data_IF_697838412337
#
_entry.id   IF_697838412337
#
_cell.length_a   1.000
_cell.length_b   1.000
_cell.length_c   1.000
_cell.angle_alpha   90.00
_cell.angle_beta   90.00
_cell.angle_gamma   90.00
#
_symmetry.space_group_name_H-M   'P 1'
#
loop_
_entity.id
_entity.type
_entity.pdbx_description
1 polymer ?
#
# COMPACT_ATOMS: atom_id res chain seq x y z
N UNK A 1 60.06 -73.71 -22.03
CA UNK A 1 59.02 -73.22 -22.45
C UNK A 1 58.00 -72.91 -21.07
N UNK A 2 57.99 -71.96 -20.10
CA UNK A 2 57.67 -71.68 -18.70
C UNK A 2 57.71 -70.13 -18.59
N UNK A 3 58.64 -69.58 -19.14
CA UNK A 3 58.75 -68.30 -18.70
C UNK A 3 57.66 -67.20 -18.72
N UNK A 4 56.15 -67.28 -19.42
CA UNK A 4 55.46 -66.68 -20.10
C UNK A 4 54.07 -66.48 -18.77
N UNK A 5 54.14 -67.80 -18.06
CA UNK A 5 53.39 -67.82 -17.11
C UNK A 5 52.93 -66.95 -16.03
N UNK A 6 54.25 -66.32 -15.60
CA UNK A 6 54.17 -65.40 -14.31
C UNK A 6 54.03 -63.75 -14.97
N UNK A 7 54.32 -63.69 -16.49
CA UNK A 7 53.92 -62.24 -17.27
C UNK A 7 52.45 -62.26 -17.76
N UNK A 8 51.90 -63.48 -18.14
CA UNK A 8 50.70 -63.79 -18.29
C UNK A 8 49.41 -63.91 -17.00
N UNK A 9 49.87 -63.99 -15.99
CA UNK A 9 49.21 -63.50 -14.55
C UNK A 9 49.19 -62.47 -14.36
N UNK A 10 50.01 -61.23 -14.06
CA UNK A 10 50.15 -60.19 -13.90
C UNK A 10 49.58 -59.50 -14.74
N UNK A 11 49.53 -60.08 -16.29
CA UNK A 11 48.71 -58.68 -17.07
C UNK A 11 47.03 -58.83 -16.59
N UNK A 12 46.80 -60.33 -16.68
CA UNK A 12 44.82 -60.66 -15.85
C UNK A 12 45.38 -59.84 -14.64
N UNK A 13 45.45 -59.76 -13.34
CA UNK A 13 45.35 -59.04 -12.52
C UNK A 13 45.63 -57.65 -12.60
N UNK A 14 46.65 -57.17 -13.46
CA UNK A 14 46.27 -55.97 -13.81
C UNK A 14 45.17 -55.33 -14.56
N UNK A 15 44.53 -56.18 -15.55
CA UNK A 15 43.35 -56.00 -16.27
C UNK A 15 42.10 -56.04 -15.33
N UNK A 16 42.23 -57.07 -14.42
CA UNK A 16 41.19 -57.30 -13.56
C UNK A 16 41.13 -55.72 -12.37
N UNK A 17 42.32 -54.96 -11.97
CA UNK A 17 42.59 -54.00 -11.31
C UNK A 17 41.86 -52.99 -12.15
N UNK A 18 42.30 -52.60 -13.47
CA UNK A 18 41.81 -51.53 -14.19
C UNK A 18 40.01 -52.18 -14.31
N UNK A 19 39.68 -53.37 -14.45
CA UNK A 19 38.64 -53.78 -14.63
C UNK A 19 37.49 -52.93 -13.22
N UNK A 20 38.24 -53.63 -12.02
CA UNK A 20 37.61 -53.38 -11.09
C UNK A 20 37.41 -51.53 -10.75
N UNK A 21 38.39 -50.58 -10.79
CA UNK A 21 38.59 -49.57 -10.83
C UNK A 21 37.28 -48.84 -11.52
N UNK A 22 37.59 -48.88 -12.59
CA UNK A 22 36.17 -48.57 -13.77
C UNK A 22 34.69 -49.10 -13.32
N UNK A 23 34.28 -50.54 -13.09
CA UNK A 23 33.34 -50.35 -11.90
C UNK A 23 32.93 -49.47 -11.06
N UNK A 24 33.84 -49.15 -9.88
CA UNK A 24 33.96 -48.64 -8.72
C UNK A 24 33.76 -46.55 -8.97
N UNK A 25 33.90 -46.47 -10.25
CA UNK A 25 33.50 -45.38 -10.81
C UNK A 25 32.36 -44.82 -11.30
N UNK A 26 31.20 -43.74 -10.35
CA UNK A 26 30.32 -43.82 -10.62
C UNK A 26 29.93 -42.15 -10.90
N UNK A 27 29.54 -41.58 -11.83
CA UNK A 27 29.26 -39.99 -12.11
C UNK A 27 27.89 -39.42 -11.99
N UNK A 28 27.91 -38.73 -10.99
CA UNK A 28 26.56 -38.71 -10.70
C UNK A 28 25.81 -37.30 -11.13
N UNK A 29 25.01 -37.29 -11.89
CA UNK A 29 24.76 -35.71 -12.45
C UNK A 29 24.17 -34.90 -11.61
N UNK A 30 24.13 -33.14 -11.68
CA UNK A 30 24.31 -32.07 -10.96
C UNK A 30 23.02 -31.92 -10.17
N UNK A 31 21.76 -32.94 -10.65
CA UNK A 31 20.34 -32.86 -10.12
C UNK A 31 19.94 -34.18 -9.02
N UNK A 32 21.15 -35.16 -9.09
CA UNK A 32 20.46 -36.24 -7.94
C UNK A 32 21.69 -36.23 -7.40
N UNK A 33 21.62 -37.21 -5.73
CA UNK A 33 22.19 -37.45 -4.58
C UNK A 33 22.30 -38.88 -4.98
N UNK A 34 22.99 -40.04 -5.15
CA UNK A 34 22.92 -41.60 -4.83
C UNK A 34 23.24 -41.73 -3.29
N UNK A 35 22.19 -42.98 -2.93
CA UNK A 35 22.65 -43.60 -1.62
C UNK A 35 23.37 -44.46 -1.74
N UNK A 36 24.42 -44.77 -1.30
CA UNK A 36 25.34 -45.98 -0.77
C UNK A 36 25.30 -46.79 -0.52
N UNK A 37 24.67 -48.37 0.21
CA UNK A 37 25.03 -49.08 0.96
C UNK A 37 25.61 -50.38 0.48
N UNK A 38 26.26 -50.75 2.09
CA UNK A 38 27.35 -51.70 2.16
C UNK A 38 26.62 -52.74 2.63
N UNK A 39 26.68 -53.79 2.49
CA UNK A 39 26.03 -54.84 3.05
C UNK A 39 24.93 -54.90 4.06
N UNK A 40 23.84 -53.94 3.17
CA UNK A 40 22.41 -53.75 3.23
C UNK A 40 22.33 -52.46 4.73
N UNK A 41 23.56 -51.59 5.24
CA UNK A 41 23.83 -50.62 5.97
C UNK A 41 24.35 -49.36 4.97
N UNK A 42 23.81 -48.13 5.42
CA UNK A 42 24.32 -46.32 4.92
C UNK A 42 25.69 -46.59 5.41
N UNK A 43 26.16 -46.67 4.03
CA UNK A 43 27.69 -45.78 3.76
C UNK A 43 28.13 -44.60 3.81
N UNK A 44 27.24 -44.12 2.48
CA UNK A 44 27.74 -42.61 2.02
C UNK A 44 26.71 -42.38 1.08
N UNK A 45 26.45 -41.28 0.90
CA UNK A 45 25.80 -40.06 -0.32
C UNK A 45 26.81 -39.28 -1.22
N UNK A 46 26.68 -39.98 -2.32
CA UNK A 46 27.32 -39.63 -3.44
C UNK A 46 26.70 -38.02 -3.85
N UNK A 47 27.16 -37.08 -3.83
CA UNK A 47 27.24 -36.02 -4.27
C UNK A 47 27.02 -35.92 -6.19
N UNK A 48 27.10 -34.85 -6.35
CA UNK A 48 27.21 -34.78 -7.91
C UNK A 48 28.78 -34.56 -8.37
N UNK A 49 28.87 -35.41 -9.67
CA UNK A 49 30.26 -35.23 -10.08
C UNK A 49 30.71 -36.86 -9.83
N UNK A 50 32.36 -36.70 -10.00
CA UNK A 50 33.03 -37.76 -9.94
C UNK A 50 33.31 -38.69 -8.93
N UNK A 51 32.20 -40.02 -8.45
CA UNK A 51 32.63 -40.54 -7.18
C UNK A 51 33.33 -42.17 -7.24
N UNK A 52 33.67 -42.31 -6.20
CA UNK A 52 34.73 -44.21 -6.08
C UNK A 52 33.96 -44.51 -5.11
N UNK A 53 33.38 -45.77 -5.36
CA UNK A 53 33.18 -46.90 -4.73
C UNK A 53 33.48 -48.28 -4.55
N UNK A 54 33.76 -49.22 -3.46
CA UNK A 54 34.33 -50.26 -3.77
C UNK A 54 33.05 -51.33 -4.39
N UNK A 55 33.50 -52.02 -5.56
CA UNK A 55 32.33 -52.52 -6.29
C UNK A 55 32.16 -53.48 -5.54
N UNK A 56 31.03 -54.58 -5.78
CA UNK A 56 30.97 -55.98 -5.52
C UNK A 56 30.64 -55.94 -3.58
N UNK A 57 31.42 -54.38 -2.99
CA UNK A 57 30.61 -54.59 -1.52
C UNK A 57 29.64 -53.01 -1.41
N UNK A 58 29.95 -52.12 -2.26
CA UNK A 58 29.04 -51.24 -2.05
C UNK A 58 28.02 -51.60 -3.00
N UNK A 59 26.68 -50.59 -2.76
CA UNK A 59 25.78 -50.66 -3.79
C UNK A 59 25.04 -49.38 -3.99
N UNK A 60 25.15 -49.19 -5.19
CA UNK A 60 23.72 -47.42 -5.30
C UNK A 60 22.18 -47.95 -5.40
N UNK A 61 21.76 -47.92 -3.78
CA UNK A 61 20.81 -48.15 -3.88
C UNK A 61 19.22 -47.47 -4.10
N UNK A 62 19.73 -46.40 -3.51
CA UNK A 62 18.39 -45.03 -4.12
C UNK A 62 19.64 -44.20 -4.94
N UNK A 63 18.56 -43.59 -6.11
CA UNK A 63 18.91 -42.82 -6.86
C UNK A 63 17.44 -41.35 -6.77
N UNK A 64 17.90 -40.30 -5.64
CA UNK A 64 17.14 -39.36 -5.26
C UNK A 64 17.58 -37.89 -6.33
N UNK A 65 16.13 -37.20 -6.93
CA UNK A 65 16.20 -35.94 -7.47
C UNK A 65 16.06 -34.77 -6.12
N UNK A 66 17.44 -33.93 -6.43
CA UNK A 66 17.46 -32.67 -5.41
C UNK A 66 16.87 -31.07 -5.90
N UNK A 67 16.34 -31.49 -6.70
CA UNK A 67 15.10 -30.47 -7.50
C UNK A 67 14.37 -30.17 -6.80
N UNK A 68 13.76 -29.21 -7.04
CA UNK A 68 12.67 -28.54 -6.25
C UNK A 68 11.40 -29.61 -6.81
N UNK A 69 10.23 -29.76 -5.97
CA UNK A 69 9.00 -30.24 -6.18
C UNK A 69 8.08 -29.34 -6.05
N UNK A 70 6.73 -29.39 -6.54
CA UNK A 70 5.38 -29.28 -6.29
C UNK A 70 4.88 -30.81 -6.18
N UNK A 71 4.50 -30.38 -4.80
CA UNK A 71 3.19 -31.63 -4.17
C UNK A 71 1.92 -31.09 -5.35
N UNK A 72 1.13 -32.26 -5.62
CA UNK A 72 0.03 -31.86 -6.04
C UNK A 72 -1.42 -31.10 -5.81
N UNK A 73 -1.79 -30.43 -6.06
CA UNK A 73 -2.78 -28.93 -5.28
C UNK A 73 -3.91 -30.04 -4.12
N UNK A 74 -3.90 -30.23 -3.33
CA UNK A 74 -4.74 -31.08 -2.67
C UNK A 74 -5.63 -29.75 -1.55
N UNK A 75 -7.47 -30.39 -1.64
CA UNK A 75 -8.13 -29.80 -0.48
C UNK A 75 -7.72 -29.81 1.09
N UNK A 76 -8.00 -28.84 1.81
CA UNK A 76 -8.24 -29.03 3.14
C UNK A 76 -9.38 -28.35 3.31
N UNK A 77 -10.43 -29.14 4.29
CA UNK A 77 -11.66 -28.34 4.58
C UNK A 77 -11.13 -28.22 6.09
N UNK A 78 -11.32 -26.75 6.32
CA UNK A 78 -11.17 -25.98 7.98
C UNK A 78 -12.17 -25.23 8.32
N UNK A 79 -12.26 -24.78 9.63
CA UNK A 79 -13.40 -24.06 10.32
C UNK A 79 -12.48 -23.15 10.90
N UNK A 80 -12.86 -21.64 10.54
CA UNK A 80 -12.02 -20.35 11.08
C UNK A 80 -12.52 -20.32 12.20
N UNK A 81 -12.33 -19.02 12.80
CA UNK A 81 -12.42 -18.90 14.30
C UNK A 81 -13.68 -18.65 14.32
N UNK A 82 -14.17 -17.59 13.45
CA UNK A 82 -15.70 -16.82 13.21
C UNK A 82 -16.65 -18.27 12.90
N UNK A 83 -16.31 -19.18 12.63
CA UNK A 83 -17.10 -21.08 12.37
C UNK A 83 -18.03 -20.99 11.16
N UNK A 84 -16.89 -19.98 10.13
CA UNK A 84 -17.40 -20.35 8.68
C UNK A 84 -16.49 -21.87 8.18
N UNK A 85 -17.00 -22.70 7.48
CA UNK A 85 -16.48 -23.64 6.65
C UNK A 85 -15.48 -23.47 5.45
N UNK A 86 -14.73 -23.45 5.45
CA UNK A 86 -13.90 -23.57 4.11
C UNK A 86 -13.02 -24.26 3.75
N UNK A 87 -12.88 -24.16 2.40
CA UNK A 87 -11.94 -25.44 1.52
C UNK A 87 -10.59 -24.45 1.20
N UNK A 88 -9.62 -24.75 1.65
CA UNK A 88 -8.30 -24.10 1.32
C UNK A 88 -7.54 -25.63 0.38
N UNK A 89 -7.48 -24.41 -1.12
CA UNK A 89 -6.59 -25.05 -2.17
C UNK A 89 -5.33 -24.68 -1.83
N UNK A 90 -4.11 -25.90 -1.14
CA UNK A 90 -2.58 -25.37 -0.89
C UNK A 90 -2.35 -26.30 -2.14
N UNK A 91 -0.40 -25.89 -1.86
CA UNK A 91 0.37 -26.48 -2.97
C UNK A 91 2.07 -26.01 -2.08
N UNK A 92 2.28 -27.35 -1.71
CA UNK A 92 3.76 -27.19 -1.05
C UNK A 92 4.97 -27.42 -2.13
N UNK A 93 5.61 -26.79 -2.08
CA UNK A 93 7.42 -26.53 -2.92
C UNK A 93 8.04 -27.17 -2.10
N UNK A 94 8.76 -28.68 -2.12
CA UNK A 94 9.95 -28.94 -1.05
C UNK A 94 11.26 -29.45 -2.03
N UNK A 95 11.95 -29.71 -1.68
CA UNK A 95 13.55 -30.40 -1.78
C UNK A 95 13.86 -30.79 -0.96
N UNK A 96 15.04 -31.88 -1.65
CA UNK A 96 15.47 -33.29 -0.53
C UNK A 96 16.81 -32.44 -0.38
N UNK A 97 17.39 -32.26 0.94
CA UNK A 97 18.44 -31.99 1.31
C UNK A 97 19.34 -33.22 1.84
N UNK A 98 18.70 -33.53 2.74
CA UNK A 98 19.85 -35.20 3.15
C UNK A 98 18.87 -36.22 2.68
N UNK A 99 19.63 -36.77 1.29
CA UNK A 99 19.21 -38.04 0.84
C UNK A 99 19.15 -39.11 2.03
N UNK A 100 20.07 -39.32 2.94
CA UNK A 100 20.33 -40.19 3.53
C UNK A 100 18.38 -40.61 4.70
N UNK A 101 18.72 -39.14 5.27
CA UNK A 101 17.57 -39.11 6.11
C UNK A 101 16.14 -38.93 5.42
N UNK A 102 16.06 -38.69 3.78
CA UNK A 102 14.88 -38.82 3.26
C UNK A 102 14.22 -40.33 3.00
N UNK A 103 15.57 -41.43 2.93
CA UNK A 103 15.40 -42.92 2.67
C UNK A 103 14.92 -43.77 3.67
N UNK A 104 15.72 -43.17 4.89
CA UNK A 104 15.31 -44.11 5.95
C UNK A 104 14.41 -43.99 6.96
N UNK A 105 14.22 -42.87 7.02
CA UNK A 105 13.07 -41.87 8.04
C UNK A 105 12.07 -42.22 7.61
N UNK A 106 11.67 -42.11 6.55
CA UNK A 106 10.00 -42.13 5.42
C UNK A 106 10.01 -43.47 4.21
N UNK A 107 9.23 -43.70 3.97
CA UNK A 107 9.14 -44.33 3.20
C UNK A 107 9.08 -43.85 1.73
N UNK A 108 9.81 -43.81 0.89
CA UNK A 108 9.67 -43.29 -0.52
C UNK A 108 8.04 -42.81 -0.81
N UNK A 109 7.29 -44.03 -0.74
CA UNK A 109 6.00 -43.90 -1.65
C UNK A 109 5.00 -43.00 -0.87
N UNK A 110 5.09 -43.31 0.77
CA UNK A 110 4.48 -42.95 2.09
C UNK A 110 4.95 -40.86 2.43
N UNK A 111 6.23 -40.52 0.98
CA UNK A 111 6.89 -38.91 1.86
C UNK A 111 5.75 -37.99 1.27
N UNK A 112 5.19 -38.44 0.27
CA UNK A 112 3.96 -36.82 -0.17
C UNK A 112 2.77 -37.06 0.70
N UNK A 113 2.41 -38.07 0.55
CA UNK A 113 1.01 -38.19 1.73
C UNK A 113 1.70 -37.82 2.92
N UNK A 114 2.76 -37.77 3.89
CA UNK A 114 3.04 -37.52 5.32
C UNK A 114 3.30 -35.91 4.78
N UNK A 115 3.73 -34.81 3.76
CA UNK A 115 3.75 -33.77 3.57
C UNK A 115 2.23 -33.38 3.98
N UNK A 116 1.23 -33.87 3.02
CA UNK A 116 0.33 -33.25 3.24
C UNK A 116 -0.26 -33.74 4.27
N UNK A 117 -0.23 -34.88 4.98
CA UNK A 117 -0.69 -34.71 6.30
C UNK A 117 -0.67 -33.83 7.03
N UNK A 118 0.97 -33.89 7.29
CA UNK A 118 1.60 -32.78 8.52
C UNK A 118 0.85 -31.22 7.87
N UNK A 119 0.68 -31.00 6.82
CA UNK A 119 0.81 -29.50 5.89
C UNK A 119 -1.16 -29.61 6.33
N UNK A 120 -2.35 -30.67 6.04
CA UNK A 120 -3.44 -30.58 6.60
C UNK A 120 -3.39 -30.27 8.22
N UNK A 121 -2.53 -30.76 9.19
CA UNK A 121 -2.57 -30.51 10.32
C UNK A 121 -2.26 -29.20 11.17
N UNK A 122 -1.06 -28.47 10.10
CA UNK A 122 -0.73 -27.11 10.36
C UNK A 122 -1.75 -26.02 10.36
N UNK A 123 -2.06 -26.28 8.69
CA UNK A 123 -3.14 -25.48 8.03
C UNK A 123 -4.37 -25.06 8.77
N UNK A 124 -4.66 -26.71 9.38
CA UNK A 124 -6.03 -26.73 10.56
C UNK A 124 -6.07 -26.01 11.49
N UNK A 125 -4.62 -25.80 12.08
CA UNK A 125 -4.01 -25.37 13.43
C UNK A 125 -3.98 -23.54 13.08
N UNK A 126 -3.28 -23.20 12.20
CA UNK A 126 -3.40 -21.55 11.67
C UNK A 126 -5.10 -20.98 11.08
N UNK A 127 -5.35 -21.76 10.44
CA UNK A 127 -6.66 -21.35 10.06
C UNK A 127 -7.77 -21.01 11.17
N UNK A 128 -7.16 -21.85 12.18
CA UNK A 128 -8.44 -21.98 13.43
C UNK A 128 -8.36 -20.65 14.34
N UNK A 129 -7.35 -20.38 13.98
CA UNK A 129 -6.77 -19.25 14.88
C UNK A 129 -7.46 -17.87 13.99
N UNK A 130 -7.80 -18.01 12.62
CA UNK A 130 -7.75 -16.78 12.18
C UNK A 130 -9.45 -16.59 11.65
N UNK A 131 -10.20 -15.21 11.47
CA UNK A 131 -11.43 -15.20 11.00
C UNK A 131 -11.14 -15.10 9.35
N UNK A 132 -12.48 -15.26 8.67
CA UNK A 132 -12.45 -15.48 7.00
C UNK A 132 -11.40 -13.97 6.50
N UNK A 133 -11.99 -13.06 7.01
CA UNK A 133 -11.66 -11.80 6.59
C UNK A 133 -9.98 -12.00 6.60
N UNK A 134 -9.39 -11.99 7.57
CA UNK A 134 -7.85 -11.60 8.20
C UNK A 134 -7.97 -12.71 7.11
N UNK A 135 -7.77 -13.93 6.95
CA UNK A 135 -7.27 -14.93 6.49
C UNK A 135 -7.49 -14.57 4.64
N UNK A 136 -8.23 -13.79 4.08
CA UNK A 136 -8.05 -13.67 3.03
C UNK A 136 -7.22 -11.91 2.84
N UNK A 137 -7.00 -11.14 3.64
CA UNK A 137 -6.29 -10.25 4.24
C UNK A 137 -4.40 -10.12 4.16
N UNK A 138 -4.42 -11.62 4.94
CA UNK A 138 -3.42 -12.27 5.59
C UNK A 138 -2.32 -13.28 4.64
N UNK A 139 -2.92 -13.42 3.72
CA UNK A 139 -2.50 -14.90 3.06
C UNK A 139 -0.68 -15.16 3.32
N UNK A 140 0.18 -13.74 3.28
CA UNK A 140 1.35 -14.13 2.68
C UNK A 140 1.73 -14.48 4.20
N UNK A 141 1.38 -13.91 5.67
CA UNK A 141 1.93 -14.14 6.73
C UNK A 141 1.45 -15.69 7.01
N UNK A 142 0.35 -16.30 6.83
CA UNK A 142 -0.12 -17.01 6.95
C UNK A 142 0.78 -18.52 6.18
N UNK A 143 0.87 -18.22 4.91
CA UNK A 143 1.66 -19.04 4.02
C UNK A 143 3.05 -19.05 4.88
N UNK A 144 3.77 -17.91 5.26
CA UNK A 144 5.28 -18.21 5.86
C UNK A 144 5.01 -18.74 7.31
N UNK A 145 3.87 -18.56 8.35
CA UNK A 145 3.67 -19.29 9.38
C UNK A 145 3.61 -20.97 9.01
N UNK A 146 2.92 -21.45 7.81
CA UNK A 146 2.40 -22.63 7.49
C UNK A 146 4.07 -23.44 7.25
N UNK A 147 4.88 -22.61 6.36
CA UNK A 147 6.13 -22.98 5.54
C UNK A 147 7.06 -22.97 7.02
N UNK A 148 7.06 -22.59 8.14
CA UNK A 148 8.13 -22.50 9.34
C UNK A 148 7.92 -23.88 9.97
N UNK A 149 6.46 -23.68 10.22
CA UNK A 149 6.27 -25.05 10.84
C UNK A 149 5.83 -26.66 10.18
N UNK A 150 5.41 -26.70 9.18
CA UNK A 150 6.15 -27.14 8.13
C UNK A 150 7.53 -27.85 7.69
N UNK A 151 8.34 -26.85 7.87
CA UNK A 151 9.79 -26.82 7.90
C UNK A 151 10.70 -27.67 8.85
N UNK A 152 9.76 -27.00 10.06
CA UNK A 152 10.81 -28.08 11.71
C UNK A 152 10.08 -29.80 11.47
N UNK A 153 8.99 -29.82 11.07
CA UNK A 153 8.31 -30.82 10.99
C UNK A 153 9.38 -31.79 9.63
N UNK A 154 9.31 -31.40 8.34
CA UNK A 154 10.12 -31.85 7.31
C UNK A 154 11.43 -32.39 7.53
N UNK A 155 12.06 -31.33 8.65
CA UNK A 155 13.18 -31.14 8.83
C UNK A 155 14.11 -32.74 9.17
N UNK A 156 13.08 -33.48 9.93
CA UNK A 156 13.35 -34.84 10.66
C UNK A 156 13.10 -36.25 9.32
N UNK A 157 12.90 -35.74 7.71
CA UNK A 157 12.84 -36.47 6.92
C UNK A 157 14.19 -35.97 5.89
N UNK A 158 14.81 -34.75 6.68
CA UNK A 158 16.20 -34.63 5.31
C UNK A 158 15.46 -33.27 4.25
N UNK A 159 13.96 -33.11 4.38
CA UNK A 159 13.26 -32.49 2.91
C UNK A 159 13.15 -30.93 3.47
N UNK A 160 13.50 -30.51 3.02
CA UNK A 160 13.42 -28.55 3.06
C UNK A 160 11.75 -28.25 2.22
N UNK A 161 11.51 -27.82 2.99
CA UNK A 161 9.73 -26.80 2.54
C UNK A 161 10.36 -25.70 1.88
N UNK A 162 10.69 -25.70 0.17
CA UNK A 162 10.99 -24.16 -0.15
C UNK A 162 10.21 -22.86 -0.42
N UNK A 163 8.84 -23.74 -0.16
CA UNK A 163 7.53 -22.33 -0.64
C UNK A 163 6.04 -23.20 -0.12
N UNK A 164 5.49 -22.55 1.02
CA UNK A 164 4.10 -23.32 0.89
C UNK A 164 2.88 -22.10 0.05
N UNK A 165 1.84 -22.27 -0.45
CA UNK A 165 1.28 -21.16 -1.01
C UNK A 165 -0.44 -21.86 -0.97
N UNK A 166 -1.08 -21.00 -0.67
CA UNK A 166 -2.45 -20.79 -0.47
C UNK A 166 -3.12 -20.87 -1.97
N UNK A 167 -3.86 -21.06 -2.85
CA UNK A 167 -4.14 -21.02 -4.01
C UNK A 167 -4.96 -20.13 -3.97
N UNK A 168 -6.22 -21.06 -3.70
CA UNK A 168 -7.82 -20.88 -3.55
C UNK A 168 -8.23 -20.65 -2.28
N UNK A 169 -9.23 -19.86 -1.62
CA UNK A 169 -9.94 -20.13 -0.58
C UNK A 169 -11.55 -20.49 -0.96
N UNK A 170 -12.52 -21.29 -1.30
CA UNK A 170 -13.62 -21.99 -1.44
C UNK A 170 -14.23 -21.86 -0.27
N UNK A 171 -14.98 -20.80 -0.48
CA UNK A 171 -16.19 -20.58 0.69
C UNK A 171 -17.59 -21.11 0.60
N UNK A 172 -18.68 -21.71 1.41
CA UNK A 172 -19.85 -22.32 1.00
C UNK A 172 -21.19 -20.92 0.37
N UNK A 173 -21.87 -21.39 -1.10
CA UNK A 173 -22.39 -20.26 -1.50
C UNK A 173 -23.21 -19.10 -0.60
N UNK A 174 -23.49 -19.87 0.94
CA UNK A 174 -24.81 -19.80 1.27
C UNK A 174 -23.86 -18.54 2.15
N UNK A 175 -22.86 -19.02 2.80
CA UNK A 175 -21.88 -17.66 3.59
C UNK A 175 -21.44 -16.50 2.50
N UNK A 176 -21.21 -16.66 1.24
CA UNK A 176 -21.05 -15.83 0.34
C UNK A 176 -21.60 -14.75 0.08
N UNK A 177 -23.03 -15.50 -0.03
CA UNK A 177 -24.74 -14.43 0.22
C UNK A 177 -24.32 -13.87 1.20
N UNK A 178 -24.34 -14.11 2.42
CA UNK A 178 -24.57 -13.10 3.73
C UNK A 178 -23.59 -12.52 3.67
N UNK A 179 -22.16 -12.81 3.72
CA UNK A 179 -21.07 -11.57 3.55
C UNK A 179 -21.48 -10.49 2.57
N UNK A 180 -21.77 -10.76 1.18
CA UNK A 180 -22.03 -10.15 0.35
C UNK A 180 -23.51 -9.15 0.84
N UNK A 181 -24.22 -9.13 1.62
CA UNK A 181 -25.36 -8.41 1.61
C UNK A 181 -24.77 -7.69 3.61
N UNK A 182 -23.93 -8.15 4.18
CA UNK A 182 -23.86 -7.50 4.80
C UNK A 182 -22.33 -6.26 4.51
N UNK A 183 -21.71 -6.63 3.65
CA UNK A 183 -20.81 -5.92 2.92
C UNK A 183 -21.64 -4.79 2.27
N UNK A 184 -22.73 -5.17 1.60
CA UNK A 184 -23.35 -3.89 0.97
C UNK A 184 -24.32 -3.47 2.03
N UNK A 185 -24.52 -3.70 3.03
CA UNK A 185 -25.27 -2.88 4.33
C UNK A 185 -24.05 -2.21 4.78
N UNK A 186 -22.89 -2.50 4.98
CA UNK A 186 -21.81 -2.03 5.53
C UNK A 186 -21.95 -0.46 4.47
N UNK A 187 -21.34 -0.93 3.34
CA UNK A 187 -20.74 0.14 2.01
C UNK A 187 -22.11 1.07 1.92
N UNK A 188 -23.39 0.76 2.24
CA UNK A 188 -24.49 2.02 2.00
C UNK A 188 -24.58 2.47 3.86
N UNK A 189 -24.08 2.07 4.88
CA UNK A 189 -24.21 2.75 5.96
C UNK A 189 -22.84 3.98 5.75
N UNK A 190 -21.45 3.64 5.50
CA UNK A 190 -20.54 4.08 5.33
C UNK A 190 -21.13 5.22 4.48
N UNK A 191 -21.71 4.88 2.51
CA UNK A 191 -22.04 6.08 1.94
C UNK A 191 -22.61 7.38 2.27
N UNK A 192 -23.75 6.26 3.45
CA UNK A 192 -25.16 7.32 3.97
C UNK A 192 -24.19 8.42 5.14
N UNK A 193 -22.70 7.64 5.78
CA UNK A 193 -22.23 8.95 6.70
C UNK A 193 -21.69 9.51 5.87
N UNK A 194 -21.05 9.34 4.95
CA UNK A 194 -19.92 10.13 4.17
C UNK A 194 -20.58 11.51 3.78
N UNK A 195 -21.59 11.06 3.32
CA UNK A 195 -22.73 11.72 2.55
C UNK A 195 -22.88 13.21 3.26
N UNK A 196 -23.12 12.73 4.36
CA UNK A 196 -24.00 13.05 6.08
C UNK A 196 -23.46 14.33 6.12
N UNK A 197 -21.95 13.73 6.19
CA UNK A 197 -20.51 14.95 6.94
C UNK A 197 -20.29 15.52 5.84
N UNK A 198 -20.35 15.25 4.60
CA UNK A 198 -19.83 15.98 3.19
C UNK A 198 -21.36 17.38 3.17
N UNK A 199 -22.35 16.95 3.35
CA UNK A 199 -23.07 17.93 3.27
C UNK A 199 -23.38 18.87 4.58
N UNK A 200 -22.71 18.55 5.92
CA UNK A 200 -22.48 19.03 7.20
C UNK A 200 -21.42 20.10 6.91
N UNK A 201 -20.50 19.85 5.78
CA UNK A 201 -19.29 20.72 5.75
C UNK A 201 -19.80 21.06 4.83
N UNK A 202 -20.27 21.20 3.91
CA UNK A 202 -20.92 22.34 2.43
C UNK A 202 -21.39 23.11 3.49
N UNK A 203 -22.30 22.90 4.60
CA UNK A 203 -23.49 24.04 5.39
C UNK A 203 -22.41 24.78 5.99
N UNK A 204 -21.51 24.27 6.62
CA UNK A 204 -20.71 25.44 7.33
C UNK A 204 -19.44 26.29 6.25
N UNK A 205 -18.88 25.68 5.32
CA UNK A 205 -17.90 26.12 4.71
C UNK A 205 -19.07 27.35 3.76
N UNK A 206 -20.10 27.07 3.28
CA UNK A 206 -21.15 28.73 3.12
C UNK A 206 -21.58 29.14 4.09
N UNK A 207 -21.99 29.14 5.22
CA UNK A 207 -22.40 29.76 6.62
C UNK A 207 -21.07 30.64 6.90
N UNK A 208 -19.75 30.13 6.75
CA UNK A 208 -18.56 30.93 6.67
C UNK A 208 -18.16 32.04 5.64
N UNK A 209 -18.59 31.51 4.45
CA UNK A 209 -18.32 32.30 3.35
C UNK A 209 -19.55 33.20 3.69
N UNK A 210 -20.73 33.09 3.44
CA UNK A 210 -21.10 34.31 3.82
C UNK A 210 -21.15 35.23 5.64
N UNK A 211 -20.77 34.73 6.27
CA UNK A 211 -20.79 35.75 7.66
C UNK A 211 -18.48 36.49 6.94
N UNK A 212 -18.29 35.83 6.17
CA UNK A 212 -16.45 36.58 5.69
C UNK A 212 -16.91 37.72 4.83
N UNK A 213 -18.02 37.29 4.48
CA UNK A 213 -18.98 38.45 3.29
C UNK A 213 -19.34 39.63 3.77
N UNK A 214 -20.35 39.32 4.71
CA UNK A 214 -21.23 40.48 5.40
C UNK A 214 -20.15 41.08 6.66
N UNK A 215 -18.92 40.46 7.05
CA UNK A 215 -17.90 41.02 7.79
C UNK A 215 -17.11 41.87 6.20
N UNK A 216 -16.69 41.53 5.41
CA UNK A 216 -16.33 42.56 4.44
C UNK A 216 -16.78 43.74 4.13
N UNK A 217 -18.07 43.68 4.09
CA UNK A 217 -18.95 44.63 3.58
C UNK A 217 -19.34 45.54 4.87
N UNK A 218 -19.33 45.20 5.81
CA UNK A 218 -19.44 46.05 6.84
C UNK A 218 -18.20 46.97 7.18
N UNK A 219 -17.06 46.08 7.10
CA UNK A 219 -15.85 46.39 6.92
C UNK A 219 -15.31 47.81 5.97
N UNK A 220 -16.45 47.47 5.01
CA UNK A 220 -16.15 48.46 3.68
C UNK A 220 -16.71 49.37 3.24
N UNK A 221 -18.14 49.60 4.46
CA UNK A 221 -18.77 50.63 4.68
C UNK A 221 -18.72 51.78 5.72
N UNK A 222 -17.17 50.38 6.56
CA UNK A 222 -16.92 51.71 7.68
C UNK A 222 -15.93 52.79 7.09
N UNK A 223 -14.80 51.86 6.29
CA UNK A 223 -13.78 52.85 5.72
C UNK A 223 -14.38 53.68 4.71
N UNK A 224 -15.45 53.62 3.99
CA UNK A 224 -16.05 54.68 2.97
C UNK A 224 -16.57 55.87 3.80
N UNK A 225 -17.09 55.30 4.96
CA UNK A 225 -17.85 56.55 5.94
C UNK A 225 -16.50 57.21 6.91
N UNK A 226 -15.73 56.79 7.28
CA UNK A 226 -14.42 57.33 8.17
C UNK A 226 -13.86 58.18 6.94
N UNK A 227 -13.58 57.97 5.40
CA UNK A 227 -13.27 58.77 4.01
C UNK A 227 -14.11 59.53 4.17
N UNK A 228 -15.15 59.59 3.82
CA UNK A 228 -16.22 60.50 3.73
C UNK A 228 -15.71 61.43 4.77
N UNK A 229 -16.18 61.02 6.20
CA UNK A 229 -16.29 61.80 7.48
C UNK A 229 -14.66 62.96 7.70
N UNK A 230 -13.47 62.06 7.07
CA UNK A 230 -12.17 62.86 6.62
C UNK A 230 -12.33 63.90 5.92
N UNK A 231 -12.91 63.63 4.94
CA UNK A 231 -13.17 64.96 3.57
C UNK A 231 -13.86 66.06 4.14
N UNK A 232 -14.67 65.33 4.79
CA UNK A 232 -16.16 66.28 5.16
C UNK A 232 -15.12 67.22 6.52
N UNK A 233 -14.70 67.33 7.22
CA UNK A 233 -13.50 67.43 8.34
C UNK A 233 -12.55 68.51 6.89
N UNK A 234 -12.11 68.21 6.11
CA UNK A 234 -10.78 68.47 5.30
C UNK A 234 -11.25 69.79 4.71
N UNK A 235 -12.44 69.70 4.38
CA UNK A 235 -13.46 70.90 3.42
C UNK A 235 -14.26 72.04 4.43
N UNK A 236 -14.53 71.78 5.45
CA UNK A 236 -14.69 72.10 7.15
C UNK A 236 -13.21 73.08 7.46
N UNK A 237 -12.64 72.50 7.52
CA UNK A 237 -10.91 73.39 8.04
C UNK A 237 -10.54 74.09 6.92
N UNK A 238 -10.58 73.93 5.48
CA UNK A 238 -10.57 74.36 4.32
C UNK A 238 -11.20 75.53 4.54
N UNK A 239 -12.89 75.45 4.81
CA UNK A 239 -13.74 76.93 4.41
C UNK A 239 -13.58 77.91 5.83
N UNK A 240 -13.31 77.23 6.98
CA UNK A 240 -12.74 77.99 8.19
C UNK A 240 -11.48 78.67 8.10
N UNK A 241 -10.70 78.16 7.63
CA UNK A 241 -9.60 79.02 6.85
C UNK A 241 -9.51 80.21 6.40
N UNK A 242 -10.57 79.24 5.24
CA UNK A 242 -11.12 80.52 4.29
C UNK A 242 -11.43 81.98 4.51
N UNK A 243 -12.31 81.43 5.61
CA UNK A 243 -13.28 82.39 6.35
C UNK A 243 -12.54 83.25 7.14
N UNK A 244 -11.61 82.98 7.92
CA UNK A 244 -10.21 83.10 8.91
C UNK A 244 -9.26 84.59 7.63
N UNK A 245 -8.97 83.75 6.57
CA UNK A 245 -8.12 84.51 5.44
C UNK A 245 -9.44 86.32 5.55
N UNK A 246 -10.14 85.55 5.00
CA UNK A 246 -11.29 86.82 4.72
C UNK A 246 -11.44 88.22 5.61
N UNK A 247 -11.47 87.24 6.91
CA UNK A 247 -11.93 88.06 8.12
C UNK A 247 -10.63 89.01 8.52
N UNK A 248 -9.03 88.82 8.29
CA UNK A 248 -7.94 89.32 8.66
C UNK A 248 -8.13 90.29 7.14
N UNK A 249 -8.24 90.02 6.16
CA UNK A 249 -8.65 90.81 4.89
C UNK A 249 -9.75 92.37 5.19
N UNK A 250 -10.44 91.99 6.06
CA UNK A 250 -11.20 92.92 6.44
C UNK A 250 -11.05 94.12 7.11
N UNK A 251 -10.16 93.40 8.12
CA UNK A 251 -9.61 94.36 8.65
C UNK A 251 -8.63 95.13 8.47
N UNK A 252 -7.92 94.93 7.38
CA UNK A 252 -7.02 95.85 6.56
C UNK A 252 -7.73 96.70 5.47
N UNK A 253 -8.55 96.96 5.42
CA UNK A 253 -9.60 97.86 4.64
C UNK A 253 -9.35 96.87 2.60
N UNK A 254 -9.68 96.00 3.00
CA UNK A 254 -10.30 95.35 1.99
C UNK A 254 -11.35 95.18 0.98
N UNK A 255 -12.18 95.78 1.25
CA UNK A 255 -13.57 95.66 1.06
C UNK A 255 -13.80 95.09 -0.53
N UNK A 256 -13.51 95.87 -1.21
CA UNK A 256 -12.76 95.19 -2.81
C UNK A 256 -13.05 94.09 -3.20
N UNK A 257 -12.52 93.48 -2.56
CA UNK A 257 -12.00 92.18 -2.29
C UNK A 257 -13.24 90.91 -1.67
N UNK A 258 -13.61 91.71 -1.13
CA UNK A 258 -14.94 90.82 -0.55
C UNK A 258 -16.18 90.88 -1.51
N UNK A 259 -16.71 92.16 -2.19
CA UNK A 259 -17.08 92.02 -3.19
C UNK A 259 -17.33 91.31 -4.45
N UNK A 260 -16.07 91.33 -4.43
CA UNK A 260 -15.52 89.55 -5.53
C UNK A 260 -15.31 88.34 -5.32
N UNK A 261 -14.95 88.14 -4.17
CA UNK A 261 -15.33 86.89 -3.38
C UNK A 261 -16.86 86.47 -3.21
N UNK A 262 -18.06 87.22 -3.02
CA UNK A 262 -19.38 87.16 -2.81
C UNK A 262 -19.91 86.83 -4.22
N UNK A 263 -19.52 87.52 -5.47
CA UNK A 263 -19.93 87.43 -6.64
C UNK A 263 -19.59 86.22 -7.37
N UNK A 264 -18.06 85.85 -7.21
CA UNK A 264 -17.44 84.48 -7.23
C UNK A 264 -18.02 83.79 -7.20
N UNK A 265 -18.68 83.39 -5.75
CA UNK A 265 -19.65 82.36 -5.18
C UNK A 265 -20.94 81.98 -5.82
N UNK A 266 -21.36 83.43 -5.80
CA UNK A 266 -22.93 83.50 -6.68
C UNK A 266 -22.69 83.22 -7.86
N UNK A 267 -21.83 83.16 -8.77
CA UNK A 267 -21.39 82.78 -10.01
C UNK A 267 -20.98 81.36 -9.74
N UNK A 268 -20.68 80.77 -9.13
CA UNK A 268 -19.96 79.30 -9.03
C UNK A 268 -21.44 78.50 -8.61
N UNK A 269 -22.59 79.36 -7.41
CA UNK A 269 -23.85 78.76 -7.26
C UNK A 269 -24.61 78.51 -8.26
N UNK A 270 -24.71 79.38 -9.40
CA UNK A 270 -25.45 79.66 -10.56
C UNK A 270 -24.69 78.96 -11.84
N UNK A 271 -23.45 78.46 -11.64
CA UNK A 271 -22.81 77.40 -12.50
C UNK A 271 -23.31 76.25 -12.29
N UNK A 272 -23.20 75.58 -10.29
CA UNK A 272 -23.61 74.55 -10.49
C UNK A 272 -25.16 74.29 -10.66
N UNK A 273 -25.74 75.23 -10.63
CA UNK A 273 -27.46 75.04 -10.73
C UNK A 273 -27.68 74.85 -12.16
N UNK A 274 -26.96 75.38 -13.05
CA UNK A 274 -27.13 75.34 -14.09
C UNK A 274 -26.83 74.39 -14.98
N UNK A 275 -25.31 73.24 -13.98
CA UNK A 275 -25.32 71.89 -14.39
C UNK A 275 -26.03 70.52 -13.88
N UNK A 276 -26.99 71.50 -12.61
CA UNK A 276 -27.74 70.16 -12.41
C UNK A 276 -29.30 70.16 -13.85
N UNK A 277 -29.75 69.25 -14.31
CA UNK A 277 -30.68 68.67 -15.48
C UNK A 277 -31.53 68.88 -15.06
N UNK A 278 -31.99 69.86 -13.57
CA UNK A 278 -33.47 69.71 -13.38
C UNK A 278 -33.84 71.67 -13.64
N UNK A 279 -34.32 71.91 -14.47
CA UNK A 279 -34.51 73.27 -14.97
C UNK A 279 -35.81 74.22 -13.75
N UNK A 280 -35.62 74.44 -12.70
CA UNK A 280 -35.91 74.93 -11.90
C UNK A 280 -35.80 76.85 -11.80
N UNK A 281 -37.18 77.31 -12.02
CA UNK A 281 -37.30 78.97 -12.50
C UNK A 281 -36.64 79.48 -11.13
N UNK A 282 -35.40 80.30 -11.30
CA UNK A 282 -34.66 81.12 -10.51
C UNK A 282 -35.57 82.59 -10.64
N UNK A 283 -36.15 82.86 -9.45
CA UNK A 283 -36.30 84.47 -9.37
C UNK A 283 -35.37 85.38 -8.92
N UNK A 284 -34.42 85.66 -9.16
CA UNK A 284 -33.29 87.38 -8.83
C UNK A 284 -34.31 88.04 -8.49
N UNK A 285 -33.62 88.67 -6.80
CA UNK A 285 -34.42 89.99 -6.70
C UNK A 285 -33.87 90.90 -7.66
N UNK A 286 -34.41 92.30 -7.89
CA UNK A 286 -33.62 93.04 -9.18
C UNK A 286 -32.53 94.02 -7.91
N UNK A 287 -32.25 94.09 -6.59
CA UNK A 287 -31.83 95.24 -6.16
C UNK A 287 -30.20 94.83 -6.09
N UNK A 288 -29.65 94.63 -6.84
CA UNK A 288 -28.10 95.16 -6.92
C UNK A 288 -27.83 95.77 -7.82
N UNK A 289 -27.74 97.49 -6.68
CA UNK A 289 -27.17 98.39 -7.47
C UNK A 289 -26.30 98.79 -6.55
#
# INVERSE_FOLDING_TARGET
>A
MNNYVPEILALIVLFAAFYTVTKGLYIVPQSMNYVVERLGRYKATLRPGLNLIIPYIDRVEHKLSILERALETFKISVITKDNVEIKLHTTVFYRIIDASKSVYRIAKHKRDAAIETATQSIVRSAAGKLDLDDMQASRSTMNTEIQNELGKAADIWGIEITRTEIIDIEVDETTKKSQRLQLDAERERRASVTEAEGQKKSIQLNADALFYQAQKEADAIRVKAEAEAFAIRQKAEAQSDQTRMIAAAIKDDGQPAINFEILSQQVQAISELAKSGNSKTMIMPSDIT
#
